data_IF_800277036852
#
_entry.id   IF_800277036852
#
_cell.length_a   1.000
_cell.length_b   1.000
_cell.length_c   1.000
_cell.angle_alpha   90.00
_cell.angle_beta   90.00
_cell.angle_gamma   90.00
#
_symmetry.space_group_name_H-M   'P 1'
#
loop_
_entity.id
_entity.type
_entity.pdbx_description
1 polymer ?
#
# COMPACT_ATOMS: atom_id res chain seq x y z
N UNK A 1 59.09 58.04 46.99
CA UNK A 1 57.80 58.08 46.29
C UNK A 1 58.12 56.79 45.66
N UNK A 2 56.82 55.70 45.80
CA UNK A 2 56.57 54.43 45.21
C UNK A 2 55.63 53.98 45.86
N UNK A 3 55.20 53.44 45.67
CA UNK A 3 53.60 52.20 45.71
C UNK A 3 52.51 52.37 45.66
N UNK A 4 52.03 52.40 44.70
CA UNK A 4 50.15 52.32 44.56
C UNK A 4 50.03 52.18 43.25
N UNK A 5 50.62 51.11 42.85
CA UNK A 5 49.60 50.44 41.31
C UNK A 5 49.73 49.03 41.69
N UNK A 6 48.81 48.34 41.75
CA UNK A 6 49.22 46.59 42.51
C UNK A 6 47.89 45.86 43.29
N UNK A 7 46.71 46.53 43.20
CA UNK A 7 45.89 45.95 43.54
C UNK A 7 44.20 45.78 43.00
N UNK A 8 44.19 46.55 41.81
CA UNK A 8 43.03 46.33 40.75
C UNK A 8 42.57 45.62 39.56
N UNK A 9 43.97 45.02 39.53
CA UNK A 9 43.99 44.09 37.88
C UNK A 9 43.80 42.68 38.69
N UNK A 10 43.86 42.47 39.63
CA UNK A 10 43.63 40.56 40.54
C UNK A 10 41.77 40.65 40.33
N UNK A 11 41.18 41.55 40.87
CA UNK A 11 39.78 40.74 40.54
C UNK A 11 38.95 40.72 39.68
N UNK A 12 39.38 41.20 38.07
CA UNK A 12 38.52 41.39 37.18
C UNK A 12 39.02 39.80 36.34
N UNK A 13 40.12 39.33 36.83
CA UNK A 13 40.04 37.93 35.98
C UNK A 13 39.16 36.36 37.04
N UNK A 14 38.78 37.01 37.96
CA UNK A 14 38.17 35.52 38.57
C UNK A 14 36.16 35.74 38.02
N UNK A 15 36.05 36.42 37.85
CA UNK A 15 34.50 36.59 37.27
C UNK A 15 34.69 35.73 35.80
N UNK A 16 35.50 36.56 34.45
CA UNK A 16 35.61 35.92 33.67
C UNK A 16 35.87 34.43 33.15
N UNK A 17 36.44 33.92 34.28
CA UNK A 17 36.67 32.61 34.11
C UNK A 17 35.70 31.68 34.47
N UNK A 18 34.73 32.21 35.43
CA UNK A 18 33.55 31.33 36.43
C UNK A 18 32.50 31.43 34.81
N UNK A 19 32.22 32.87 34.42
CA UNK A 19 31.19 32.54 33.52
C UNK A 19 31.82 31.72 32.20
N UNK A 20 32.67 31.83 31.41
CA UNK A 20 33.11 30.96 30.58
C UNK A 20 32.60 29.71 30.78
N UNK A 21 33.14 29.05 31.90
CA UNK A 21 33.09 27.79 32.27
C UNK A 21 31.54 27.03 32.36
N UNK A 22 30.33 28.20 32.81
CA UNK A 22 29.26 28.30 33.67
C UNK A 22 28.70 28.23 31.97
N UNK A 23 28.91 29.10 30.62
CA UNK A 23 28.38 29.02 29.39
C UNK A 23 29.02 27.77 28.86
N UNK A 24 29.94 27.22 28.66
CA UNK A 24 30.50 26.16 28.26
C UNK A 24 29.91 25.06 28.75
N UNK A 25 29.52 24.99 30.08
CA UNK A 25 28.94 23.58 30.42
C UNK A 25 27.23 23.81 30.34
N UNK A 26 26.50 24.61 30.26
CA UNK A 26 25.24 25.23 29.68
C UNK A 26 25.24 24.69 27.86
N UNK A 27 25.83 24.94 26.82
CA UNK A 27 26.15 24.28 25.71
C UNK A 27 26.23 23.34 25.50
N UNK A 28 27.09 22.23 26.14
CA UNK A 28 27.39 21.03 26.56
C UNK A 28 26.11 20.27 26.79
N UNK A 29 25.14 20.63 27.94
CA UNK A 29 24.41 20.14 28.32
C UNK A 29 23.28 20.22 27.44
N UNK A 30 22.89 21.21 26.58
CA UNK A 30 21.87 21.58 25.78
C UNK A 30 22.09 20.39 24.43
N UNK A 31 23.53 20.46 24.20
CA UNK A 31 23.83 19.49 23.08
C UNK A 31 23.44 18.01 23.55
N UNK A 32 23.39 17.60 24.67
CA UNK A 32 23.32 16.70 24.88
C UNK A 32 21.84 15.71 25.06
N UNK A 33 20.95 17.12 25.48
CA UNK A 33 19.68 16.63 25.74
C UNK A 33 19.16 16.83 24.19
N UNK A 34 19.89 17.75 23.33
CA UNK A 34 19.21 17.43 21.56
C UNK A 34 19.77 16.05 20.90
N UNK A 35 21.15 15.60 21.25
CA UNK A 35 20.98 14.42 20.29
C UNK A 35 20.50 13.61 21.32
N UNK A 36 20.16 13.27 22.55
CA UNK A 36 18.95 12.31 23.47
C UNK A 36 17.87 12.38 22.48
N UNK A 37 17.10 13.48 22.58
CA UNK A 37 16.47 13.66 21.79
C UNK A 37 15.91 12.91 20.46
N UNK A 38 16.69 13.15 19.75
CA UNK A 38 16.79 12.71 18.35
C UNK A 38 16.80 11.43 18.21
N UNK A 39 17.74 10.44 19.45
CA UNK A 39 17.90 9.41 19.69
C UNK A 39 16.48 8.67 19.93
N UNK A 40 15.92 9.58 20.75
CA UNK A 40 14.36 8.64 21.54
C UNK A 40 13.57 8.84 20.14
N UNK A 41 13.56 10.29 19.40
CA UNK A 41 12.84 9.98 18.35
C UNK A 41 12.92 8.84 17.23
N UNK A 42 13.89 8.75 16.90
CA UNK A 42 14.41 7.91 15.54
C UNK A 42 14.23 5.93 16.48
N UNK A 43 14.03 5.85 17.65
CA UNK A 43 14.17 4.74 18.56
C UNK A 43 12.40 4.55 18.51
N UNK A 44 11.68 5.58 18.63
CA UNK A 44 10.33 5.73 18.23
C UNK A 44 10.18 5.34 16.96
N UNK A 45 10.21 5.96 15.82
CA UNK A 45 9.67 5.84 14.50
C UNK A 45 10.29 4.20 14.40
N UNK A 46 11.42 3.35 14.42
CA UNK A 46 12.08 2.35 14.61
C UNK A 46 10.97 1.37 15.30
N UNK A 47 10.46 1.44 16.10
CA UNK A 47 9.25 0.66 16.89
C UNK A 47 8.40 0.98 16.05
N UNK A 48 7.43 1.86 16.11
CA UNK A 48 6.46 1.91 15.24
C UNK A 48 6.29 1.37 13.78
N UNK A 49 7.42 1.38 13.01
CA UNK A 49 7.60 0.75 11.72
C UNK A 49 7.64 -0.82 12.03
N UNK A 50 7.97 -1.58 12.86
CA UNK A 50 8.16 -2.78 13.54
C UNK A 50 6.61 -3.29 13.90
N UNK A 51 5.41 -2.50 14.66
CA UNK A 51 4.42 -2.36 14.96
C UNK A 51 3.55 -2.49 13.83
N UNK A 52 4.01 -1.78 12.54
CA UNK A 52 3.58 -1.66 11.26
C UNK A 52 3.64 -2.76 10.18
N UNK A 53 5.14 -3.14 10.57
CA UNK A 53 4.98 -4.67 9.92
C UNK A 53 4.15 -5.79 10.25
N UNK A 54 4.11 -5.92 11.53
CA UNK A 54 3.86 -7.42 12.23
C UNK A 54 2.29 -7.13 11.38
N UNK A 55 1.60 -6.03 11.74
CA UNK A 55 0.01 -5.80 11.15
C UNK A 55 0.14 -6.18 10.13
N UNK A 56 0.44 -5.58 8.97
CA UNK A 56 0.73 -5.89 7.68
C UNK A 56 0.90 -7.30 6.98
N UNK A 57 2.11 -8.04 8.00
CA UNK A 57 2.41 -9.48 7.76
C UNK A 57 1.01 -10.28 8.38
N UNK A 58 0.32 -10.31 9.34
CA UNK A 58 -1.31 -10.83 9.70
C UNK A 58 -2.17 -10.42 8.46
N UNK A 59 -2.38 -9.06 8.04
CA UNK A 59 -3.24 -8.64 7.06
C UNK A 59 -3.11 -10.00 5.95
N UNK A 60 -1.76 -9.50 5.40
CA UNK A 60 -1.14 -10.47 4.42
C UNK A 60 -1.34 -12.03 4.80
N UNK A 61 -1.27 -12.84 5.76
CA UNK A 61 -1.25 -14.10 5.90
C UNK A 61 -2.70 -14.47 6.17
N UNK A 62 -3.58 -13.19 6.32
CA UNK A 62 -5.19 -13.52 6.56
C UNK A 62 -6.30 -13.74 5.25
N UNK A 63 -5.21 -13.03 4.19
CA UNK A 63 -5.72 -13.17 2.97
C UNK A 63 -4.77 -14.28 2.07
N UNK A 64 -3.76 -14.90 2.22
CA UNK A 64 -3.09 -15.87 1.88
C UNK A 64 -4.18 -17.04 2.25
N UNK A 65 -4.38 -16.98 3.60
CA UNK A 65 -5.20 -18.78 4.00
C UNK A 65 -6.85 -18.03 3.07
N UNK A 66 -7.43 -17.50 3.20
CA UNK A 66 -8.76 -17.50 2.34
C UNK A 66 -8.34 -17.70 0.99
N UNK A 67 -7.37 -17.23 0.66
CA UNK A 67 -7.06 -17.62 -0.92
C UNK A 67 -7.10 -19.15 -0.93
N UNK A 68 -6.38 -19.89 0.11
CA UNK A 68 -5.76 -21.29 -0.11
C UNK A 68 -7.07 -22.35 0.23
N UNK A 69 -8.26 -22.10 1.10
CA UNK A 69 -9.30 -22.23 1.21
C UNK A 69 -10.22 -23.30 -0.09
N UNK A 70 -10.66 -24.19 -0.10
CA UNK A 70 -11.80 -24.33 -1.08
C UNK A 70 -12.76 -23.73 -1.68
N UNK A 71 -13.21 -23.43 -2.73
CA UNK A 71 -14.03 -22.69 -2.99
C UNK A 71 -15.47 -22.84 -2.28
N UNK A 72 -16.11 -22.07 -1.98
CA UNK A 72 -17.74 -22.58 -1.59
C UNK A 72 -19.03 -21.70 -2.30
N UNK A 73 -20.23 -22.54 -1.74
CA UNK A 73 -20.91 -21.27 -2.87
C UNK A 73 -21.57 -19.92 -2.70
N UNK A 74 -21.77 -19.27 -3.59
CA UNK A 74 -22.04 -17.94 -3.20
C UNK A 74 -23.62 -17.75 -2.63
N UNK A 75 -23.92 -17.49 -1.62
CA UNK A 75 -24.81 -16.87 -0.88
C UNK A 75 -24.71 -15.21 -0.75
N UNK A 76 -26.46 -14.81 -0.39
CA UNK A 76 -25.98 -13.30 -0.12
C UNK A 76 -25.96 -13.10 1.12
N UNK A 77 -25.56 -14.24 1.94
CA UNK A 77 -24.67 -14.27 3.41
C UNK A 77 -23.88 -14.35 3.69
N UNK A 78 -22.80 -14.69 2.73
CA UNK A 78 -21.19 -14.94 2.48
C UNK A 78 -20.52 -14.26 1.76
N UNK A 79 -21.06 -13.31 1.66
CA UNK A 79 -19.87 -11.91 0.15
C UNK A 79 -19.00 -11.26 1.19
N UNK A 80 -17.62 -12.11 0.99
CA UNK A 80 -16.67 -11.43 2.14
C UNK A 80 -15.42 -11.34 0.81
N UNK A 81 -14.01 -9.88 1.22
CA UNK A 81 -13.41 -9.73 0.36
C UNK A 81 -12.28 -11.18 0.22
N UNK A 82 -11.75 -11.37 -0.81
CA UNK A 82 -10.76 -12.63 -0.71
C UNK A 82 -11.52 -14.02 -0.55
N UNK A 83 -12.76 -14.38 -0.44
CA UNK A 83 -13.36 -15.31 -0.71
C UNK A 83 -13.44 -16.18 -2.06
N UNK A 84 -13.00 -17.49 -1.79
CA UNK A 84 -13.22 -18.06 -2.99
C UNK A 84 -14.52 -18.63 -3.17
N UNK A 85 -15.06 -18.80 -4.51
CA UNK A 85 -16.37 -18.80 -4.93
C UNK A 85 -16.59 -19.77 -5.71
N UNK A 86 -17.64 -20.76 -6.00
CA UNK A 86 -17.97 -21.46 -6.75
C UNK A 86 -19.76 -21.24 -7.48
N UNK A 87 -20.02 -21.24 -8.06
CA UNK A 87 -20.63 -20.65 -8.50
C UNK A 87 -21.71 -20.88 -10.10
N UNK A 88 -23.17 -20.48 -10.39
CA UNK A 88 -23.14 -20.38 -11.67
C UNK A 88 -24.34 -18.89 -12.10
N UNK A 89 -24.21 -18.69 -13.36
CA UNK A 89 -25.26 -17.71 -13.77
C UNK A 89 -25.22 -17.37 -14.89
N UNK A 90 -25.79 -16.22 -15.58
CA UNK A 90 -26.34 -15.83 -16.79
C UNK A 90 -25.41 -14.65 -17.87
N UNK A 91 -24.22 -14.68 -18.18
CA UNK A 91 -23.34 -13.87 -18.54
C UNK A 91 -23.98 -12.81 -19.45
N UNK A 92 -23.46 -11.43 -19.24
CA UNK A 92 -24.23 -10.33 -20.60
C UNK A 92 -23.08 -9.82 -21.22
N UNK A 93 -22.85 -10.65 -22.56
CA UNK A 93 -21.53 -10.78 -23.17
C UNK A 93 -21.92 -9.40 -24.10
N UNK A 94 -23.28 -8.79 -24.65
CA UNK A 94 -23.21 -7.71 -25.33
C UNK A 94 -23.08 -6.39 -23.97
N UNK A 95 -22.91 -6.38 -23.18
CA UNK A 95 -22.52 -5.15 -21.96
C UNK A 95 -20.95 -5.41 -21.21
N UNK A 96 -20.06 -6.28 -21.98
CA UNK A 96 -18.32 -6.25 -21.66
C UNK A 96 -17.96 -4.89 -21.67
N UNK A 97 -17.11 -4.78 -20.44
CA UNK A 97 -16.47 -3.55 -20.69
C UNK A 97 -14.97 -4.36 -20.85
N UNK A 98 -14.78 -2.79 -21.11
CA UNK A 98 -12.46 -3.03 -21.70
C UNK A 98 -12.32 -2.36 -20.75
N UNK A 99 -11.09 -2.87 -19.48
CA UNK A 99 -10.72 -2.05 -18.37
C UNK A 99 -9.10 -1.91 -18.96
N UNK A 100 -8.73 -0.45 -19.41
CA UNK A 100 -7.09 -0.74 -19.57
C UNK A 100 -6.44 -1.13 -18.66
N UNK A 101 -5.92 -2.00 -18.87
CA UNK A 101 -4.80 -2.22 -17.72
C UNK A 101 -3.46 -2.81 -18.81
N UNK A 102 -2.44 -3.28 -17.54
CA UNK A 102 -0.74 -3.40 -17.86
C UNK A 102 -0.92 -5.29 -17.46
N UNK A 103 0.04 -5.69 -18.47
CA UNK A 103 0.19 -7.24 -17.37
C UNK A 103 1.62 -7.39 -16.58
N UNK A 104 1.66 -8.54 -16.41
CA UNK A 104 2.67 -8.74 -15.28
C UNK A 104 3.99 -8.51 -16.05
N UNK A 105 4.08 -8.05 -17.79
CA UNK A 105 5.61 -8.04 -17.89
C UNK A 105 5.15 -6.83 -18.28
N UNK A 106 4.18 -5.55 -18.16
CA UNK A 106 4.31 -4.18 -18.74
C UNK A 106 3.63 -4.12 -19.66
N UNK A 107 3.18 -5.21 -20.31
CA UNK A 107 2.25 -4.97 -21.73
C UNK A 107 1.00 -4.49 -21.83
N UNK A 108 0.67 -3.51 -22.57
CA UNK A 108 -1.02 -2.83 -22.52
C UNK A 108 -1.41 -3.78 -23.13
N UNK A 109 -3.16 -3.78 -21.93
CA UNK A 109 -3.93 -4.36 -23.05
C UNK A 109 -4.89 -4.19 -21.85
N UNK A 110 -6.16 -4.79 -21.64
CA UNK A 110 -7.22 -5.21 -21.39
C UNK A 110 -7.87 -6.18 -20.26
N UNK A 111 -8.45 -6.08 -19.43
CA UNK A 111 -9.16 -6.64 -18.49
C UNK A 111 -10.35 -6.54 -18.88
N UNK A 112 -11.07 -7.98 -19.32
CA UNK A 112 -12.33 -8.58 -20.15
C UNK A 112 -13.65 -8.34 -19.01
N UNK A 113 -14.12 -7.44 -18.91
CA UNK A 113 -15.42 -7.66 -17.52
C UNK A 113 -16.77 -7.68 -18.08
N UNK A 114 -17.68 -8.61 -18.04
CA UNK A 114 -18.78 -8.74 -18.19
C UNK A 114 -19.66 -8.63 -17.08
N UNK A 115 -21.34 -7.70 -16.87
CA UNK A 115 -22.30 -8.14 -16.00
C UNK A 115 -23.03 -9.70 -15.98
N UNK A 116 -22.79 -10.17 -14.96
CA UNK A 116 -23.30 -11.35 -14.88
C UNK A 116 -24.35 -11.53 -13.13
N UNK A 117 -25.65 -12.16 -13.75
CA UNK A 117 -26.72 -12.29 -12.68
C UNK A 117 -26.60 -13.83 -11.67
N UNK A 118 -26.49 -14.00 -10.78
CA UNK A 118 -26.51 -14.66 -9.75
C UNK A 118 -27.18 -14.52 -8.34
N UNK A 119 -28.01 -15.53 -8.47
CA UNK A 119 -29.05 -15.31 -7.20
C UNK A 119 -29.88 -13.89 -7.24
N UNK A 120 -30.60 -13.43 -8.52
CA UNK A 120 -31.13 -12.25 -8.72
C UNK A 120 -30.04 -11.20 -8.04
N UNK A 121 -28.99 -11.07 -7.79
CA UNK A 121 -27.98 -10.48 -8.08
C UNK A 121 -26.86 -9.82 -8.98
N UNK A 122 -26.85 -8.77 -9.39
CA UNK A 122 -25.98 -8.80 -10.65
C UNK A 122 -24.41 -7.96 -9.80
N UNK A 123 -23.23 -9.06 -10.51
CA UNK A 123 -22.02 -8.98 -10.03
C UNK A 123 -21.35 -8.38 -11.23
N UNK A 124 -20.42 -7.80 -11.28
CA UNK A 124 -19.63 -8.05 -12.58
C UNK A 124 -18.02 -9.55 -12.73
N UNK A 125 -17.91 -9.87 -13.47
CA UNK A 125 -16.92 -11.02 -13.59
C UNK A 125 -15.86 -10.69 -14.19
N UNK A 126 -14.26 -10.43 -13.78
CA UNK A 126 -13.07 -10.39 -14.57
C UNK A 126 -12.94 -11.57 -15.01
N UNK A 127 -12.61 -11.50 -16.04
CA UNK A 127 -12.52 -13.10 -17.04
C UNK A 127 -11.30 -13.04 -17.11
N UNK A 128 -10.35 -11.77 -17.22
CA UNK A 128 -8.85 -12.00 -17.30
C UNK A 128 -8.34 -11.13 -18.18
N UNK A 129 -7.54 -11.32 -18.52
CA UNK A 129 -6.58 -9.49 -19.51
C UNK A 129 -6.33 -10.46 -20.96
N UNK A 130 -6.25 -9.36 -21.87
CA UNK A 130 -6.24 -9.57 -23.28
C UNK A 130 -5.15 -8.37 -24.21
N UNK A 131 -4.54 -8.85 -24.62
CA UNK A 131 -3.85 -7.63 -25.54
C UNK A 131 -4.52 -7.01 -26.10
N UNK A 132 -4.06 -5.66 -26.98
CA UNK A 132 -5.15 -4.89 -27.63
C UNK A 132 -5.26 -5.43 -28.82
N UNK A 133 -4.86 -6.07 -29.49
CA UNK A 133 -5.33 -6.41 -30.98
C UNK A 133 -6.22 -7.48 -30.66
N UNK A 134 -6.40 -8.36 -29.75
CA UNK A 134 -7.86 -9.29 -29.18
C UNK A 134 -9.11 -8.51 -28.74
N UNK A 135 -9.13 -7.60 -28.73
CA UNK A 135 -10.15 -6.39 -27.96
C UNK A 135 -11.67 -7.14 -28.80
N UNK A 136 -11.36 -7.40 -30.31
CA UNK A 136 -12.77 -7.61 -30.95
C UNK A 136 -13.06 -9.12 -31.56
N UNK A 137 -12.25 -10.10 -30.37
CA UNK A 137 -11.95 -11.34 -31.27
C UNK A 137 -13.26 -12.18 -30.48
N UNK A 138 -14.08 -12.74 -31.59
CA UNK A 138 -14.86 -13.94 -30.76
C UNK A 138 -14.54 -15.12 -30.00
N UNK A 139 -13.05 -15.31 -30.28
CA UNK A 139 -13.00 -15.91 -28.56
C UNK A 139 -12.79 -16.01 -27.14
N UNK A 140 -13.15 -14.46 -27.17
CA UNK A 140 -13.00 -13.93 -25.97
C UNK A 140 -14.84 -14.37 -25.34
N UNK A 141 -15.61 -14.75 -26.46
CA UNK A 141 -16.95 -14.53 -25.48
C UNK A 141 -17.28 -16.33 -25.32
N UNK A 142 -16.19 -17.18 -25.50
CA UNK A 142 -16.35 -18.50 -25.10
C UNK A 142 -15.91 -18.68 -23.77
N UNK A 143 -16.88 -19.40 -22.92
CA UNK A 143 -17.18 -19.13 -21.29
C UNK A 143 -18.47 -20.44 -21.23
N UNK A 144 -17.85 -21.39 -20.05
CA UNK A 144 -18.79 -22.09 -19.19
C UNK A 144 -19.24 -21.46 -18.39
N UNK A 145 -20.61 -21.06 -18.28
CA UNK A 145 -21.71 -20.06 -17.44
C UNK A 145 -21.54 -21.14 -15.99
N UNK A 146 -21.98 -22.66 -16.43
CA UNK A 146 -22.32 -23.16 -15.12
C UNK A 146 -21.48 -23.96 -14.53
N UNK A 147 -20.46 -23.84 -14.08
CA UNK A 147 -19.70 -24.12 -13.29
C UNK A 147 -18.03 -22.93 -13.33
N UNK A 148 -18.24 -21.53 -12.41
CA UNK A 148 -17.88 -20.48 -12.44
C UNK A 148 -16.48 -20.51 -10.81
N UNK A 149 -15.61 -20.75 -11.50
CA UNK A 149 -14.73 -20.60 -9.83
C UNK A 149 -14.18 -19.11 -9.49
N UNK A 150 -14.11 -18.72 -8.68
CA UNK A 150 -13.69 -16.78 -8.78
C UNK A 150 -13.04 -16.77 -7.14
N UNK A 151 -12.63 -15.59 -7.24
CA UNK A 151 -12.46 -14.51 -5.69
C UNK A 151 -12.82 -13.34 -5.69
N UNK A 152 -13.78 -13.76 -5.27
CA UNK A 152 -14.36 -12.01 -4.55
C UNK A 152 -13.42 -11.13 -4.11
N UNK A 153 -13.43 -9.97 -4.78
CA UNK A 153 -12.58 -8.37 -4.53
C UNK A 153 -13.28 -7.47 -4.25
N UNK A 154 -13.32 -6.66 -2.69
CA UNK A 154 -14.02 -5.17 -2.97
C UNK A 154 -13.36 -4.46 -3.96
N UNK A 155 -14.40 -3.69 -4.71
CA UNK A 155 -14.10 -2.90 -5.96
C UNK A 155 -13.53 -1.60 -5.01
N UNK A 156 -12.04 -1.09 -5.97
CA UNK A 156 -11.49 -0.15 -5.26
C UNK A 156 -12.05 1.15 -5.85
N UNK A 157 -11.31 2.43 -5.17
CA UNK A 157 -12.39 3.94 -5.53
C UNK A 157 -11.85 4.18 -6.38
N UNK A 158 -12.42 5.36 -7.07
CA UNK A 158 -11.92 5.55 -8.16
C UNK A 158 -10.69 6.71 -7.95
N UNK A 159 -9.53 6.42 -8.44
CA UNK A 159 -8.23 7.08 -8.63
C UNK A 159 -8.71 8.39 -9.16
N UNK A 160 -8.53 9.68 -8.74
CA UNK A 160 -8.59 10.77 -9.57
C UNK A 160 -7.79 11.17 -10.27
N UNK A 161 -6.78 10.63 -10.77
CA UNK A 161 -5.47 10.54 -11.33
C UNK A 161 -5.66 9.64 -12.47
N UNK A 162 -6.74 9.10 -12.84
CA UNK A 162 -6.99 7.95 -14.31
C UNK A 162 -7.45 8.94 -14.86
N UNK A 163 -7.54 8.71 -16.25
CA UNK A 163 -8.67 9.56 -17.49
C UNK A 163 -9.97 9.02 -17.10
N UNK A 164 -10.66 10.02 -17.40
CA UNK A 164 -12.23 9.10 -17.40
C UNK A 164 -12.60 8.60 -18.70
N UNK A 165 -13.54 7.66 -18.67
CA UNK A 165 -14.05 6.50 -19.29
C UNK A 165 -14.29 7.13 -20.61
N UNK A 166 -13.98 6.06 -21.91
CA UNK A 166 -14.95 6.62 -23.07
C UNK A 166 -15.92 5.76 -23.64
N UNK A 167 -16.66 5.72 -22.93
CA UNK A 167 -18.04 4.93 -23.06
C UNK A 167 -18.50 4.43 -24.39
N UNK A 168 -18.24 5.14 -25.17
CA UNK A 168 -19.05 5.06 -26.73
C UNK A 168 -17.89 3.87 -27.65
N UNK A 169 -16.56 4.19 -27.23
CA UNK A 169 -15.47 2.96 -27.32
C UNK A 169 -14.49 2.21 -26.67
N UNK A 170 -15.72 1.71 -25.78
CA UNK A 170 -15.90 1.08 -24.40
C UNK A 170 -14.32 1.21 -23.75
N UNK A 171 -13.95 2.19 -23.86
CA UNK A 171 -12.64 2.30 -23.57
C UNK A 171 -12.49 2.72 -21.70
N UNK A 172 -11.89 1.74 -20.96
CA UNK A 172 -12.64 2.27 -19.40
C UNK A 172 -10.44 2.42 -18.65
N UNK A 173 -10.58 2.99 -17.60
CA UNK A 173 -9.73 3.80 -17.07
C UNK A 173 -9.92 3.04 -15.55
N UNK A 174 -11.16 3.17 -15.17
CA UNK A 174 -11.58 2.96 -13.54
C UNK A 174 -13.16 2.04 -13.75
N UNK A 175 -13.10 1.26 -13.17
CA UNK A 175 -14.60 0.78 -12.66
C UNK A 175 -14.92 1.52 -11.59
N UNK A 176 -16.25 2.41 -12.09
CA UNK A 176 -16.86 3.53 -11.43
C UNK A 176 -18.49 3.27 -11.36
N UNK A 177 -18.78 3.52 -10.47
CA UNK A 177 -20.52 2.88 -10.43
C UNK A 177 -21.43 3.94 -11.52
N UNK A 178 -21.20 5.06 -11.43
CA UNK A 178 -21.94 5.64 -11.95
C UNK A 178 -21.49 5.35 -13.55
N UNK A 179 -20.73 5.13 -14.02
CA UNK A 179 -20.40 5.16 -15.52
C UNK A 179 -20.98 3.57 -15.82
N UNK A 180 -20.92 2.60 -14.84
CA UNK A 180 -21.57 1.08 -15.09
C UNK A 180 -22.29 1.16 -15.13
N UNK A 181 -23.26 2.16 -14.44
CA UNK A 181 -25.07 2.38 -14.80
C UNK A 181 -25.27 2.56 -15.46
N UNK A 182 -24.61 4.06 -16.20
CA UNK A 182 -24.84 4.51 -18.06
C UNK A 182 -24.67 3.55 -18.71
N UNK A 183 -23.72 2.77 -18.69
CA UNK A 183 -23.45 1.57 -19.75
C UNK A 183 -24.20 0.00 -19.52
N UNK A 184 -24.47 -0.24 -18.05
CA UNK A 184 -25.31 -1.02 -18.57
C UNK A 184 -26.40 -0.98 -18.15
N UNK A 185 -27.37 -0.63 -17.42
CA UNK A 185 -28.65 0.12 -16.88
C UNK A 185 -28.81 -0.48 -15.58
N UNK A 186 -28.03 -1.03 -14.91
CA UNK A 186 -28.28 -1.90 -13.78
C UNK A 186 -27.39 -1.88 -13.11
N UNK A 187 -27.27 -1.84 -11.73
CA UNK A 187 -26.67 -1.72 -10.43
C UNK A 187 -26.27 -2.77 -10.12
N UNK A 188 -25.00 -3.03 -9.38
CA UNK A 188 -23.63 -3.67 -9.41
C UNK A 188 -23.55 -4.24 -7.99
N UNK A 189 -23.11 -5.22 -7.38
CA UNK A 189 -22.91 -5.78 -6.35
C UNK A 189 -20.95 -4.28 -5.83
N UNK A 190 -21.10 -4.31 -4.91
CA UNK A 190 -19.59 -4.02 -4.66
C UNK A 190 -18.28 -4.37 -4.88
N UNK A 191 -18.42 -6.17 -5.02
CA UNK A 191 -17.92 -6.89 -5.22
C UNK A 191 -17.31 -7.56 -6.81
N UNK A 192 -16.40 -7.77 -7.40
CA UNK A 192 -16.25 -7.84 -7.88
C UNK A 192 -15.28 -9.61 -8.32
N UNK A 193 -16.09 -10.57 -8.99
CA UNK A 193 -15.67 -11.97 -9.24
C UNK A 193 -14.04 -11.97 -10.00
N UNK A 194 -13.28 -12.10 -9.54
CA UNK A 194 -11.95 -12.75 -10.54
C UNK A 194 -11.82 -13.88 -10.45
N UNK A 195 -12.24 -14.30 -12.29
CA UNK A 195 -12.40 -15.90 -12.36
C UNK A 195 -11.04 -16.04 -12.01
N UNK A 196 -11.07 -17.85 -11.77
CA UNK A 196 -9.94 -18.60 -11.07
C UNK A 196 -9.89 -19.57 -11.95
N UNK A 197 -8.64 -19.72 -12.96
CA UNK A 197 -8.59 -21.04 -13.63
C UNK A 197 -7.86 -21.07 -14.56
N UNK A 198 -7.51 -22.06 -15.66
CA UNK A 198 -6.18 -22.08 -16.60
C UNK A 198 -6.72 -21.64 -17.98
N UNK A 199 -7.66 -20.32 -18.34
CA UNK A 199 -8.02 -20.37 -19.33
C UNK A 199 -6.86 -19.56 -20.09
N UNK A 200 -6.95 -19.79 -21.68
CA UNK A 200 -6.01 -19.02 -22.39
C UNK A 200 -6.32 -17.71 -22.89
N UNK A 201 -7.62 -17.28 -23.15
CA UNK A 201 -7.90 -16.14 -23.66
C UNK A 201 -9.83 -16.04 -23.14
N UNK A 202 -9.80 -14.75 -22.33
CA UNK A 202 -9.08 -13.90 -21.62
C UNK A 202 -8.01 -15.13 -20.61
N UNK A 203 -7.08 -14.19 -20.52
CA UNK A 203 -5.95 -14.93 -19.25
C UNK A 203 -6.00 -14.84 -17.69
N UNK A 204 -6.75 -15.26 -17.02
CA UNK A 204 -7.24 -14.70 -15.56
C UNK A 204 -6.13 -14.41 -15.16
N UNK A 205 -6.64 -13.42 -14.01
CA UNK A 205 -5.27 -12.62 -13.24
C UNK A 205 -5.69 -13.02 -12.22
N UNK A 206 -4.31 -13.91 -11.85
CA UNK A 206 -4.11 -14.64 -9.75
C UNK A 206 -4.24 -13.26 -8.73
N UNK A 207 -5.54 -13.37 -8.49
CA UNK A 207 -5.46 -12.77 -7.14
C UNK A 207 -4.42 -13.26 -6.01
N UNK A 208 -3.70 -12.04 -5.58
CA UNK A 208 -2.55 -12.55 -4.72
C UNK A 208 -2.66 -11.21 -3.85
N UNK A 209 -2.04 -11.47 -2.62
CA UNK A 209 -1.95 -10.25 -0.95
C UNK A 209 -0.77 -10.01 -1.47
N UNK A 210 -0.27 -9.15 -3.02
CA UNK A 210 0.60 -8.40 -3.20
C UNK A 210 0.45 -6.94 -2.51
N UNK A 211 0.81 -7.12 -1.38
CA UNK A 211 0.90 -5.82 -0.31
C UNK A 211 2.29 -5.82 -0.31
N UNK A 212 2.67 -4.31 -0.81
CA UNK A 212 4.15 -3.90 -0.84
C UNK A 212 4.43 -3.51 1.03
N UNK A 213 5.18 -4.02 1.68
CA UNK A 213 5.72 -4.57 2.74
C UNK A 213 6.76 -3.67 3.07
N UNK A 214 7.58 -2.87 2.83
CA UNK A 214 9.18 -2.49 3.05
C UNK A 214 9.23 -1.41 4.48
N UNK A 215 8.46 -2.29 5.68
CA UNK A 215 8.48 -1.73 7.14
C UNK A 215 9.79 -2.11 7.75
N UNK A 216 10.04 -3.53 7.77
CA UNK A 216 11.15 -3.56 7.56
C UNK A 216 12.48 -2.89 7.46
N UNK A 217 12.49 -2.78 6.39
CA UNK A 217 13.97 -1.57 5.75
C UNK A 217 13.55 -0.48 6.17
N UNK A 218 13.05 0.21 6.82
CA UNK A 218 12.40 1.15 7.51
C UNK A 218 13.31 1.18 8.95
N UNK A 219 12.70 0.55 9.35
CA UNK A 219 13.09 -0.01 10.97
C UNK A 219 14.48 -0.12 10.93
N UNK A 220 14.82 -1.14 9.99
CA UNK A 220 16.87 -1.37 10.09
C UNK A 220 17.05 0.49 9.97
N UNK A 221 16.90 1.13 9.21
CA UNK A 221 17.22 2.43 8.85
C UNK A 221 17.39 3.19 9.98
N UNK A 222 15.80 3.39 10.45
CA UNK A 222 15.78 4.49 12.19
C UNK A 222 16.73 4.01 13.07
N UNK A 223 16.68 2.51 13.67
CA UNK A 223 17.45 2.42 14.30
C UNK A 223 19.28 2.38 13.92
N UNK A 224 19.46 2.04 12.79
CA UNK A 224 21.12 2.09 12.08
C UNK A 224 21.56 3.85 12.80
N UNK A 225 20.46 5.14 12.38
CA UNK A 225 20.79 6.15 12.61
C UNK A 225 20.87 6.70 13.82
N UNK A 226 20.11 5.69 15.12
CA UNK A 226 20.19 5.55 16.35
C UNK A 226 21.05 5.11 17.05
N UNK A 227 21.65 4.30 16.27
CA UNK A 227 22.98 3.73 16.93
C UNK A 227 24.67 4.37 16.32
N UNK A 228 24.40 5.18 15.31
CA UNK A 228 25.19 5.80 14.65
C UNK A 228 25.31 7.05 15.67
N UNK A 229 24.44 8.18 15.87
CA UNK A 229 24.53 9.10 16.73
C UNK A 229 24.55 8.73 17.91
N UNK A 230 24.06 7.38 18.40
CA UNK A 230 24.72 7.30 19.88
C UNK A 230 26.18 6.83 19.94
N UNK A 231 26.77 6.52 18.70
CA UNK A 231 27.96 6.24 19.05
C UNK A 231 29.32 7.11 18.17
N UNK A 232 28.60 8.32 17.87
CA UNK A 232 29.41 9.56 17.61
C UNK A 232 29.56 10.46 18.78
N UNK A 233 28.25 10.81 19.33
CA UNK A 233 27.97 11.09 20.64
C UNK A 233 29.10 10.56 21.97
N UNK A 234 28.93 9.45 22.25
CA UNK A 234 30.10 8.60 22.62
C UNK A 234 31.54 9.16 22.84
N UNK A 235 31.61 9.07 20.92
CA UNK A 235 33.31 9.18 20.66
C UNK A 235 33.93 10.86 20.98
N UNK A 236 32.71 11.30 20.58
CA UNK A 236 32.84 13.04 20.98
C UNK A 236 33.26 13.46 22.24
N UNK A 237 32.20 12.90 23.34
CA UNK A 237 31.98 13.02 24.77
C UNK A 237 33.42 12.53 25.11
N UNK A 238 34.07 11.45 24.71
CA UNK A 238 35.12 10.80 25.22
C UNK A 238 36.36 11.30 25.26
N UNK A 239 36.10 12.08 23.79
CA UNK A 239 37.26 13.19 23.46
C UNK A 239 37.62 14.37 23.91
N UNK A 240 36.58 14.81 24.43
CA UNK A 240 36.40 16.14 25.30
C UNK A 240 36.43 16.12 26.59
N UNK A 241 37.04 15.06 27.34
CA UNK A 241 37.14 14.90 28.78
C UNK A 241 38.44 14.28 28.44
#
# INVERSE_FOLDING_TARGET
>A
DSCLVGSEMCIRDRSIFGEVNLYSLKHKFLFSVFVIFFILVFVALGSWQIVRLNWKNNLISEIENSLKNPPVELTNSNVENYLKIKTSGSIDFEKQIYLYNLNNTGTPGFEVINPILINDTNYLINRGWIPFEKKNSQEINVFDENDIIGTLKLQGRKNIFKPDNDLEKNYWFSLNRDDILKFTGKEFSKYIIYLNGNYQVPKPKKITADISNNHQKYALTWFSLAISILLLYLYFRKKNY
#
